data_IF_023571990237
#
_entry.id   IF_023571990237
#
_cell.length_a   1.000
_cell.length_b   1.000
_cell.length_c   1.000
_cell.angle_alpha   90.00
_cell.angle_beta   90.00
_cell.angle_gamma   90.00
#
_symmetry.space_group_name_H-M   'P 1'
#
loop_
_entity.id
_entity.type
_entity.pdbx_description
1 polymer ?
#
# COMPACT_ATOMS: atom_id res chain seq x y z
N UNK A 1 -4.61 -0.85 11.38
CA UNK A 1 -4.01 -1.58 10.69
C UNK A 1 -2.63 -0.61 10.24
N UNK A 2 -1.32 -0.66 10.09
CA UNK A 2 -0.41 -0.04 9.76
C UNK A 2 0.44 -0.21 8.26
N UNK A 3 0.96 0.15 7.33
CA UNK A 3 1.71 -0.36 6.62
C UNK A 3 2.55 0.88 6.29
N UNK A 4 4.00 0.32 6.28
CA UNK A 4 5.09 1.49 6.17
C UNK A 4 6.25 0.73 5.56
N UNK A 5 7.35 1.57 4.91
CA UNK A 5 8.49 1.41 3.61
C UNK A 5 9.56 1.59 4.53
N UNK A 6 10.62 0.60 4.09
CA UNK A 6 11.46 0.63 4.81
C UNK A 6 12.72 1.34 3.71
N UNK A 7 13.64 1.89 3.87
CA UNK A 7 14.63 2.50 3.20
C UNK A 7 14.67 1.95 1.86
N UNK A 8 14.72 0.59 1.68
CA UNK A 8 15.56 -0.21 0.82
C UNK A 8 14.27 -0.99 -0.25
N UNK A 9 13.12 -0.08 0.10
CA UNK A 9 11.92 -0.28 -0.37
C UNK A 9 11.48 -1.79 -0.50
N UNK A 10 11.29 -2.39 1.22
CA UNK A 10 10.71 -3.26 1.95
C UNK A 10 9.48 -2.92 1.96
N UNK A 11 8.00 -3.40 1.77
CA UNK A 11 6.99 -2.87 2.24
C UNK A 11 6.52 -3.77 3.21
N UNK A 12 6.33 -3.47 4.56
CA UNK A 12 5.62 -4.45 5.60
C UNK A 12 4.32 -4.01 6.31
N UNK A 13 3.18 -4.98 6.84
CA UNK A 13 1.74 -4.63 7.30
C UNK A 13 2.54 -4.96 9.07
N UNK A 14 1.79 -4.29 10.04
CA UNK A 14 1.57 -4.73 11.23
C UNK A 14 0.47 -4.49 11.42
N UNK A 15 -0.14 -5.67 12.31
CA UNK A 15 -1.66 -5.51 12.63
C UNK A 15 -1.91 -4.71 13.74
N UNK A 16 -3.01 -4.70 14.03
CA UNK A 16 -3.61 -3.71 15.28
C UNK A 16 -4.09 -4.83 16.22
N UNK A 17 -3.50 -4.92 17.37
CA UNK A 17 -3.39 -5.88 18.28
C UNK A 17 -4.58 -5.73 18.96
N UNK A 18 -5.60 -4.92 19.02
CA UNK A 18 -6.63 -4.41 20.24
C UNK A 18 -6.35 -3.77 21.24
N UNK A 19 -5.28 -3.50 21.64
CA UNK A 19 -4.99 -2.80 22.56
C UNK A 19 -4.42 -1.75 22.76
N UNK A 20 -4.14 -0.82 21.62
CA UNK A 20 -3.82 0.59 21.36
C UNK A 20 -2.14 -0.03 21.03
N UNK A 21 -1.96 -0.98 20.64
CA UNK A 21 -0.83 -1.17 19.95
C UNK A 21 -0.55 -2.21 18.85
N UNK A 22 0.29 -2.10 18.23
CA UNK A 22 0.57 -2.83 16.73
C UNK A 22 1.70 -3.98 16.95
N UNK A 23 1.73 -4.88 16.15
CA UNK A 23 2.08 -6.66 15.87
C UNK A 23 3.45 -6.25 15.66
N UNK A 24 4.56 -7.58 15.59
CA UNK A 24 5.59 -7.46 14.76
C UNK A 24 5.55 -7.21 13.57
N UNK A 25 6.31 -6.93 12.41
CA UNK A 25 6.04 -5.96 10.87
C UNK A 25 5.87 -7.55 10.42
N UNK A 26 4.85 -8.09 9.30
CA UNK A 26 5.26 -8.92 8.17
C UNK A 26 5.52 -8.23 6.76
N UNK A 27 6.43 -8.67 5.96
CA UNK A 27 7.06 -8.50 4.60
C UNK A 27 5.82 -8.54 4.02
N UNK A 28 5.15 -7.56 3.32
CA UNK A 28 3.84 -7.79 2.10
C UNK A 28 4.53 -7.75 1.02
N UNK A 29 5.58 -7.07 0.29
CA UNK A 29 5.75 -6.56 -0.66
C UNK A 29 7.53 -6.53 -0.83
N UNK A 30 8.26 -5.87 -2.18
CA UNK A 30 9.58 -5.63 -2.45
C UNK A 30 9.37 -4.72 -3.03
N UNK A 31 10.44 -3.39 -3.84
CA UNK A 31 10.74 -3.24 -4.83
C UNK A 31 9.73 -1.74 -4.74
N UNK A 32 9.28 -1.45 -3.62
CA UNK A 32 8.32 0.18 -3.04
C UNK A 32 9.28 1.25 -3.23
N UNK A 33 10.39 1.48 -3.77
CA UNK A 33 11.42 2.16 -3.36
C UNK A 33 10.99 3.56 -4.60
N UNK A 34 10.23 2.88 -5.40
CA UNK A 34 9.71 3.78 -6.66
C UNK A 34 8.78 4.52 -6.45
N UNK A 35 8.22 4.22 -5.49
CA UNK A 35 6.71 4.95 -5.13
C UNK A 35 7.00 6.23 -4.30
N UNK A 36 6.30 7.31 -4.51
CA UNK A 36 6.67 8.85 -4.09
C UNK A 36 6.14 8.10 -2.61
N UNK A 37 4.55 7.45 -2.94
CA UNK A 37 4.23 7.40 -1.58
C UNK A 37 2.79 6.58 -1.83
N UNK A 38 2.03 5.99 -0.61
CA UNK A 38 1.10 5.05 -0.40
C UNK A 38 0.25 5.11 0.27
N UNK A 39 -1.32 4.69 0.63
CA UNK A 39 -2.21 4.76 1.27
C UNK A 39 -3.25 3.42 1.19
N UNK A 40 -3.19 3.22 2.07
CA UNK A 40 -5.02 2.13 2.24
C UNK A 40 -5.91 2.63 2.12
N UNK A 41 -6.75 2.61 1.08
CA UNK A 41 -7.85 3.35 0.85
C UNK A 41 -9.39 2.82 1.15
N UNK A 42 -9.20 1.28 2.08
CA UNK A 42 -10.53 -0.14 2.22
C UNK A 42 -10.44 -0.59 1.05
N UNK A 43 -11.90 -1.30 0.76
CA UNK A 43 -12.07 -2.12 -0.71
C UNK A 43 -12.49 -1.46 -1.59
N UNK A 44 -11.45 -1.20 -2.59
CA UNK A 44 -11.36 -0.20 -4.36
C UNK A 44 -12.15 -1.38 -4.91
N UNK A 45 -11.76 -3.05 -4.79
CA UNK A 45 -11.86 -3.79 -5.81
C UNK A 45 -13.37 -4.10 -5.75
N UNK A 46 -14.00 -4.21 -4.15
CA UNK A 46 -15.17 -4.88 -3.93
C UNK A 46 -15.25 -6.59 -3.48
N UNK A 47 -14.23 -6.74 -2.92
CA UNK A 47 -13.80 -8.05 -2.74
C UNK A 47 -13.89 -8.14 -1.32
N UNK A 48 -14.10 -7.50 -0.43
CA UNK A 48 -14.32 -7.22 1.00
C UNK A 48 -13.08 -7.52 1.65
N UNK A 49 -12.02 -7.10 0.66
CA UNK A 49 -10.57 -7.13 1.66
C UNK A 49 -9.90 -5.28 1.27
N UNK A 50 -9.39 -4.88 2.42
CA UNK A 50 -8.82 -3.31 1.98
C UNK A 50 -7.73 -3.66 1.38
N UNK A 51 -7.24 -2.37 0.36
CA UNK A 51 -6.56 -2.75 -0.83
C UNK A 51 -5.81 -1.12 -0.86
N UNK A 52 -4.58 -1.08 -0.90
CA UNK A 52 -3.28 -0.37 -1.35
C UNK A 52 -2.97 0.67 -2.44
N UNK A 53 -3.47 1.86 -2.48
CA UNK A 53 -2.70 2.44 -3.38
C UNK A 53 -1.69 2.87 -3.25
N UNK A 54 -0.58 2.76 -4.55
CA UNK A 54 0.73 3.51 -4.52
C UNK A 54 0.94 4.89 -6.06
N UNK A 55 1.62 5.41 -5.51
CA UNK A 55 2.14 6.68 -6.73
C UNK A 55 3.34 6.31 -6.97
N UNK A 56 3.88 6.43 -7.90
CA UNK A 56 4.96 6.50 -8.49
C UNK A 56 5.69 8.17 -8.25
N UNK A 57 7.12 8.18 -8.50
CA UNK A 57 7.71 9.22 -8.48
C UNK A 57 7.49 10.20 -9.87
N UNK A 58 7.08 9.09 -11.24
CA UNK A 58 6.43 9.72 -12.47
C UNK A 58 5.27 10.06 -12.43
N UNK A 59 4.48 9.72 -11.74
CA UNK A 59 2.72 10.25 -11.50
C UNK A 59 2.20 8.73 -11.75
N UNK A 60 2.35 7.32 -11.99
CA UNK A 60 1.39 6.61 -12.44
C UNK A 60 0.48 6.24 -11.05
N UNK A 61 -0.68 5.85 -11.36
CA UNK A 61 -1.60 5.20 -10.01
C UNK A 61 -1.84 4.12 -10.15
N UNK A 62 -1.07 3.36 -9.13
CA UNK A 62 -1.38 1.95 -8.76
C UNK A 62 -1.87 1.53 -7.78
N UNK A 63 -2.92 0.99 -8.12
CA UNK A 63 -3.79 0.01 -6.94
C UNK A 63 -3.28 -1.94 -7.10
N UNK A 64 -3.18 -2.05 -5.45
CA UNK A 64 -2.39 -3.23 -5.25
C UNK A 64 -4.11 -4.22 -4.84
N UNK A 65 -4.76 -5.29 -5.13
CA UNK A 65 -5.66 -5.24 -4.35
C UNK A 65 -5.25 -6.35 -2.98
N UNK A 66 -5.80 -6.58 -1.81
CA UNK A 66 -5.89 -6.98 -0.77
C UNK A 66 -6.03 -8.90 -0.64
N UNK A 67 -5.01 -9.34 -0.50
CA UNK A 67 -5.43 -10.64 -0.95
C UNK A 67 -6.12 -11.60 0.53
N UNK A 68 -6.15 -11.29 1.23
CA UNK A 68 -7.17 -11.27 2.39
C UNK A 68 -6.56 -12.54 3.52
N UNK A 69 -5.14 -12.65 3.06
CA UNK A 69 -4.28 -13.51 3.97
C UNK A 69 -2.93 -12.20 4.30
N UNK A 70 -3.70 -10.89 4.72
CA UNK A 70 -2.79 -10.12 5.06
C UNK A 70 -1.81 -9.61 4.35
N UNK A 71 -1.45 -9.82 3.19
CA UNK A 71 -1.03 -9.28 2.32
C UNK A 71 -1.59 -8.66 0.63
N UNK A 72 -1.12 -8.38 -0.03
CA UNK A 72 -1.62 -7.60 -1.23
C UNK A 72 -1.33 -8.67 -2.23
N UNK A 73 -1.80 -8.29 -3.98
CA UNK A 73 -1.30 -8.72 -4.58
C UNK A 73 -0.33 -8.02 -5.84
N UNK A 74 -0.29 -8.21 -7.20
CA UNK A 74 0.93 -7.44 -7.84
C UNK A 74 -0.19 -5.92 -8.30
N UNK A 75 0.50 -4.89 -8.46
CA UNK A 75 0.62 -3.52 -9.03
C UNK A 75 -0.73 -3.58 -10.38
N UNK A 76 -1.77 -3.02 -10.48
CA UNK A 76 -2.27 -2.94 -11.60
C UNK A 76 -2.45 -1.09 -11.64
N UNK A 77 -1.88 -0.52 -12.87
CA UNK A 77 -2.09 0.91 -13.14
C UNK A 77 -3.46 1.00 -13.51
N UNK A 78 -3.76 2.61 -12.71
CA UNK A 78 -5.48 2.66 -12.54
C UNK A 78 -5.36 4.04 -12.93
N UNK A 79 -4.61 4.85 -13.45
CA UNK A 79 -4.36 6.36 -13.82
C UNK A 79 -3.00 6.62 -13.53
N UNK A 80 -2.73 7.77 -14.25
CA UNK A 80 -1.75 8.59 -14.53
C UNK A 80 -1.66 10.46 -14.28
N UNK A 81 -0.65 10.89 -14.26
CA UNK A 81 -1.18 12.35 -14.57
C UNK A 81 -0.93 12.59 -12.85
N UNK A 82 -0.42 12.24 -11.75
CA UNK A 82 -0.54 12.43 -10.76
C UNK A 82 0.68 13.23 -9.84
N UNK A 83 1.33 13.44 -10.81
CA UNK A 83 2.61 13.61 -10.10
C UNK A 83 2.56 15.32 -9.86
N UNK A 84 1.49 15.75 -10.47
CA UNK A 84 1.56 17.53 -9.90
C UNK A 84 0.43 17.20 -7.88
N UNK A 85 0.26 16.56 -7.81
CA UNK A 85 -0.45 16.22 -6.44
C UNK A 85 0.64 16.24 -5.25
N UNK A 86 0.74 16.62 -4.30
CA UNK A 86 1.90 17.00 -3.10
C UNK A 86 1.80 15.04 -2.43
N UNK A 87 0.94 15.10 -2.35
CA UNK A 87 0.17 13.69 -1.79
C UNK A 87 -1.25 12.59 -1.77
N UNK A 88 -1.07 11.33 -1.50
CA UNK A 88 -2.07 10.42 -1.39
C UNK A 88 -2.83 10.24 -0.19
N UNK A 89 -3.52 10.33 0.23
CA UNK A 89 -3.99 9.98 1.91
C UNK A 89 -5.57 9.83 2.22
#
# INVERSE_FOLDING_TARGET
>A
DLVARTANGDLYRYNGTGKGTISSGTKIGSGWGGMADFVGIGDLTGDGKDDLLGRTTTGDLYRYAGNGAGGIGSGVKIGTGWKSFAEIR
#
